data_IF_525981568371
#
_entry.id   IF_525981568371
#
_cell.length_a   1.000
_cell.length_b   1.000
_cell.length_c   1.000
_cell.angle_alpha   90.00
_cell.angle_beta   90.00
_cell.angle_gamma   90.00
#
_symmetry.space_group_name_H-M   'P 1'
#
loop_
_entity.id
_entity.type
_entity.pdbx_description
1 polymer ?
#
# COMPACT_ATOMS: atom_id res chain seq x y z
N UNK A 1 -35.07 -57.42 -3.66
CA UNK A 1 -34.65 -56.00 -2.90
C UNK A 1 -33.44 -54.87 -3.40
N UNK A 2 -34.38 -53.76 -3.54
CA UNK A 2 -33.20 -52.63 -4.03
C UNK A 2 -32.47 -52.21 -2.68
N UNK A 3 -31.29 -51.75 -2.58
CA UNK A 3 -30.79 -51.33 -0.86
C UNK A 3 -30.27 -50.02 -2.06
N UNK A 4 -30.81 -48.98 -1.57
CA UNK A 4 -30.39 -47.10 -2.18
C UNK A 4 -29.57 -46.71 -0.86
N UNK A 5 -28.22 -46.57 -1.50
CA UNK A 5 -27.25 -45.86 -1.01
C UNK A 5 -26.92 -44.63 -0.82
N UNK A 6 -27.71 -44.03 0.30
CA UNK A 6 -27.98 -42.24 0.14
C UNK A 6 -26.21 -42.26 0.53
N UNK A 7 -25.54 -41.35 -1.05
CA UNK A 7 -24.38 -40.75 -0.60
C UNK A 7 -24.40 -39.46 -0.26
N UNK A 8 -23.86 -38.69 1.09
CA UNK A 8 -23.54 -37.91 1.55
C UNK A 8 -22.87 -37.05 1.61
N UNK A 9 -22.54 -36.30 0.12
CA UNK A 9 -21.95 -35.21 -0.09
C UNK A 9 -21.31 -34.24 0.60
N UNK A 10 -20.51 -34.76 1.80
CA UNK A 10 -19.81 -33.63 2.72
C UNK A 10 -19.22 -32.03 1.80
N UNK A 11 -20.04 -31.17 1.92
CA UNK A 11 -19.21 -30.01 1.48
C UNK A 11 -18.51 -29.36 2.31
N UNK A 12 -17.19 -29.61 1.82
CA UNK A 12 -16.12 -28.87 3.13
C UNK A 12 -15.71 -27.74 2.29
N UNK A 13 -16.24 -26.76 2.82
CA UNK A 13 -16.13 -25.44 2.46
C UNK A 13 -14.74 -24.43 3.10
N UNK A 14 -14.21 -24.54 2.19
CA UNK A 14 -12.58 -24.41 2.46
C UNK A 14 -11.97 -22.66 2.24
N UNK A 15 -12.69 -22.43 3.68
CA UNK A 15 -12.45 -20.75 3.83
C UNK A 15 -11.06 -20.33 3.69
N UNK A 16 -10.58 -20.12 2.19
CA UNK A 16 -9.08 -19.57 2.03
C UNK A 16 -9.09 -18.41 2.85
N UNK A 17 -8.13 -17.93 3.85
CA UNK A 17 -8.51 -17.31 4.47
C UNK A 17 -7.63 -16.14 3.56
N UNK A 18 -8.31 -15.22 2.62
CA UNK A 18 -7.56 -14.16 2.33
C UNK A 18 -7.30 -12.89 3.16
N UNK A 19 -5.74 -12.97 3.31
CA UNK A 19 -5.25 -12.09 4.53
C UNK A 19 -4.63 -11.24 3.32
N UNK A 20 -5.71 -9.95 3.69
CA UNK A 20 -5.44 -8.49 2.91
C UNK A 20 -5.10 -7.52 4.25
N UNK A 21 -4.44 -6.43 3.92
CA UNK A 21 -4.24 -5.50 4.67
C UNK A 21 -4.43 -3.83 3.87
N UNK A 22 -5.20 -3.17 5.14
CA UNK A 22 -5.25 -1.84 4.92
C UNK A 22 -4.35 -0.96 5.65
N UNK A 23 -3.58 0.07 5.55
CA UNK A 23 -3.42 0.86 5.74
C UNK A 23 -4.36 2.27 5.35
N UNK A 24 -4.59 3.06 6.28
CA UNK A 24 -5.19 3.77 5.98
C UNK A 24 -4.53 5.29 6.88
N UNK A 25 -4.78 6.56 6.46
CA UNK A 25 -4.70 7.49 7.78
C UNK A 25 -4.96 8.57 7.13
N UNK A 26 -5.90 9.66 8.01
CA UNK A 26 -6.30 11.19 7.33
C UNK A 26 -5.08 12.23 7.26
N UNK A 27 -5.22 12.44 6.39
CA UNK A 27 -3.41 14.06 6.07
C UNK A 27 -4.31 14.88 6.96
N UNK A 28 -3.34 15.72 6.67
CA UNK A 28 -3.76 17.57 7.24
C UNK A 28 -4.64 18.32 6.63
N UNK A 29 -5.18 17.65 5.09
CA UNK A 29 -5.92 18.54 4.48
C UNK A 29 -7.50 18.23 4.80
N UNK A 30 -7.56 17.07 5.38
CA UNK A 30 -8.76 16.31 5.64
C UNK A 30 -9.28 15.09 4.36
N UNK A 31 -8.19 14.67 4.15
CA UNK A 31 -7.99 13.82 2.95
C UNK A 31 -8.06 12.67 3.47
N UNK A 32 -8.47 11.23 2.87
CA UNK A 32 -7.33 10.07 3.48
C UNK A 32 -6.70 9.64 2.29
N UNK A 33 -5.71 9.01 2.81
CA UNK A 33 -4.76 8.28 1.95
C UNK A 33 -5.16 6.61 2.34
N UNK A 34 -5.02 5.79 1.12
CA UNK A 34 -5.40 4.20 1.77
C UNK A 34 -4.12 3.17 0.87
N UNK A 35 -3.73 2.26 1.32
CA UNK A 35 -3.29 1.49 0.48
C UNK A 35 -3.92 -0.60 0.97
N UNK A 36 -4.43 -0.89 0.37
CA UNK A 36 -5.08 -2.04 0.63
C UNK A 36 -4.04 -2.94 -0.45
N UNK A 37 -3.77 -3.94 0.09
CA UNK A 37 -3.01 -4.96 -0.46
C UNK A 37 -3.50 -6.81 -0.37
N UNK A 38 -3.63 -7.52 -0.63
CA UNK A 38 -4.30 -9.02 -0.64
C UNK A 38 -3.13 -9.36 -1.62
N UNK A 39 -3.18 -10.63 -1.01
CA UNK A 39 -2.10 -12.07 -1.89
C UNK A 39 -2.94 -12.05 -3.32
N UNK A 40 -2.15 -12.18 -4.20
CA UNK A 40 -2.43 -12.21 -5.46
C UNK A 40 -2.71 -11.25 -6.57
N UNK A 41 -2.85 -9.98 -6.12
CA UNK A 41 -2.92 -8.88 -6.69
C UNK A 41 -2.08 -7.82 -6.52
N UNK A 42 -1.60 -6.62 -6.76
CA UNK A 42 -1.06 -5.47 -6.65
C UNK A 42 -1.76 -4.92 -5.86
N UNK A 43 -0.89 -4.32 -4.99
CA UNK A 43 -1.83 -3.43 -4.11
C UNK A 43 -1.97 -2.36 -4.70
N UNK A 44 -3.27 -1.69 -3.87
CA UNK A 44 -4.04 -0.59 -4.28
C UNK A 44 -3.89 0.92 -3.89
N UNK A 45 -3.43 2.32 -4.33
CA UNK A 45 -3.84 3.27 -3.52
C UNK A 45 -4.62 4.01 -3.85
N UNK A 46 -5.09 4.11 -2.95
CA UNK A 46 -6.57 5.37 -2.57
C UNK A 46 -6.21 6.94 -2.25
N UNK A 47 -6.91 7.71 -2.83
CA UNK A 47 -6.92 9.30 -2.45
C UNK A 47 -8.49 10.03 -2.71
N UNK A 48 -8.54 10.62 -1.26
CA UNK A 48 -9.95 11.26 -1.66
C UNK A 48 -10.75 11.56 -0.36
N UNK A 49 -11.76 11.76 -0.04
CA UNK A 49 -12.72 11.84 1.14
C UNK A 49 -13.82 10.54 1.43
N UNK A 50 -14.22 10.32 2.70
CA UNK A 50 -14.46 8.86 2.96
C UNK A 50 -15.83 8.81 2.44
N UNK A 51 -16.71 10.11 1.18
CA UNK A 51 -17.78 10.23 0.77
C UNK A 51 -17.04 9.66 -0.73
N UNK A 52 -15.74 10.51 -1.29
CA UNK A 52 -15.50 10.02 -2.78
C UNK A 52 -14.14 9.94 -2.53
N UNK A 53 -13.81 8.63 -3.66
CA UNK A 53 -12.60 8.57 -4.04
C UNK A 53 -12.12 9.46 -5.32
N UNK A 54 -11.24 10.29 -5.08
CA UNK A 54 -10.83 11.01 -6.42
C UNK A 54 -9.78 10.46 -7.16
N UNK A 55 -8.94 9.80 -6.30
CA UNK A 55 -7.26 8.75 -7.26
C UNK A 55 -7.52 7.58 -6.62
N UNK A 56 -7.65 6.45 -7.52
CA UNK A 56 -7.20 4.92 -7.70
C UNK A 56 -6.04 4.52 -8.15
N UNK A 57 -4.86 4.02 -7.40
CA UNK A 57 -4.05 3.55 -8.46
C UNK A 57 -3.58 1.75 -8.17
N UNK A 58 -2.87 1.37 -8.74
CA UNK A 58 -2.93 1.35 -10.62
C UNK A 58 -3.81 1.46 -11.27
N UNK A 59 -4.02 2.28 -12.53
CA UNK A 59 -4.98 2.54 -13.25
C UNK A 59 -4.77 1.39 -13.84
N UNK A 60 -6.45 0.34 -13.90
CA UNK A 60 -6.74 -0.72 -14.32
C UNK A 60 -6.23 -1.59 -15.66
N UNK A 61 -6.46 -0.81 -16.60
CA UNK A 61 -6.09 -0.46 -18.10
C UNK A 61 -4.57 -0.37 -18.54
N UNK A 62 -3.52 -0.04 -17.45
CA UNK A 62 -2.55 0.25 -17.86
C UNK A 62 -1.85 -0.93 -17.61
N UNK A 63 -0.76 -1.76 -18.66
CA UNK A 63 -0.18 -2.98 -18.34
C UNK A 63 0.87 -2.87 -17.38
N UNK A 64 1.77 -1.67 -17.00
CA UNK A 64 2.77 -1.95 -16.18
C UNK A 64 2.16 -1.18 -14.59
N UNK A 65 1.60 -2.04 -14.16
CA UNK A 65 1.05 -2.00 -12.32
C UNK A 65 2.46 -2.04 -12.08
N UNK A 66 3.03 -0.34 -11.88
CA UNK A 66 4.38 -0.01 -11.49
C UNK A 66 4.02 0.36 -10.11
N UNK A 67 4.11 -0.90 -9.06
CA UNK A 67 3.74 -1.05 -7.54
C UNK A 67 5.01 -1.47 -7.02
N UNK A 68 5.93 -0.65 -6.06
CA UNK A 68 6.93 -0.62 -5.86
C UNK A 68 7.17 -0.52 -4.31
N UNK A 69 8.10 -1.72 -3.76
CA UNK A 69 8.28 -1.53 -2.18
C UNK A 69 9.71 -1.26 -2.03
N UNK A 70 9.96 -0.33 -0.83
CA UNK A 70 11.31 -0.38 -0.08
C UNK A 70 11.09 -0.32 1.11
N UNK A 71 11.98 -0.45 1.64
CA UNK A 71 12.29 -1.00 2.94
C UNK A 71 13.96 -0.91 3.48
N UNK A 72 14.08 0.08 4.82
CA UNK A 72 15.83 -0.17 5.27
C UNK A 72 15.59 0.47 6.57
N UNK A 73 16.56 -0.18 7.50
CA UNK A 73 16.76 0.07 8.80
C UNK A 73 18.49 1.25 8.43
N UNK A 74 18.29 2.11 9.41
CA UNK A 74 19.15 2.98 9.55
C UNK A 74 19.51 2.66 11.00
N UNK A 75 21.05 3.26 11.40
CA UNK A 75 21.44 3.01 12.63
C UNK A 75 20.50 3.94 13.51
N UNK A 76 19.64 5.10 13.17
CA UNK A 76 18.94 4.95 13.83
C UNK A 76 17.66 5.65 13.58
N UNK A 77 16.89 4.55 13.12
CA UNK A 77 15.49 4.79 12.70
C UNK A 77 15.70 3.75 11.03
N UNK A 78 13.91 3.42 10.77
CA UNK A 78 13.77 2.79 10.02
C UNK A 78 12.97 3.28 8.99
N UNK A 79 12.79 3.11 7.69
CA UNK A 79 11.83 3.99 6.57
C UNK A 79 11.03 2.73 5.47
N UNK A 80 9.93 2.82 5.73
CA UNK A 80 9.29 1.98 4.74
C UNK A 80 8.13 2.57 4.08
N UNK A 81 8.10 1.86 2.22
CA UNK A 81 7.34 3.21 1.90
C UNK A 81 6.69 2.27 1.28
N UNK A 82 5.62 2.43 -0.17
CA UNK A 82 5.18 1.99 -1.35
C UNK A 82 5.25 3.14 -2.29
N UNK A 83 5.51 2.38 -3.44
CA UNK A 83 5.58 3.27 -4.20
C UNK A 83 4.45 3.31 -5.85
N UNK A 84 3.71 4.14 -5.92
CA UNK A 84 2.57 3.74 -7.40
C UNK A 84 3.03 4.75 -8.29
N UNK A 85 3.79 4.16 -9.59
CA UNK A 85 3.82 5.26 -10.41
C UNK A 85 2.56 4.86 -11.69
N UNK A 86 2.50 6.16 -12.08
CA UNK A 86 1.12 6.70 -12.81
C UNK A 86 2.15 7.62 -13.93
N UNK A 87 2.24 7.60 -15.08
CA UNK A 87 3.43 8.17 -16.23
C UNK A 87 4.53 8.55 -15.37
N UNK A 88 4.80 10.02 -15.54
CA UNK A 88 6.30 10.47 -14.65
C UNK A 88 5.56 10.83 -13.15
N UNK A 89 4.46 10.70 -12.47
CA UNK A 89 3.91 10.81 -11.27
C UNK A 89 4.43 9.12 -10.50
N UNK A 90 4.87 9.70 -9.16
CA UNK A 90 5.41 9.05 -8.29
C UNK A 90 4.44 9.15 -6.94
N UNK A 91 3.29 8.38 -6.42
CA UNK A 91 2.73 8.57 -5.11
C UNK A 91 3.35 7.71 -4.34
N UNK A 92 3.97 8.02 -3.49
CA UNK A 92 5.18 7.48 -2.27
C UNK A 92 4.05 7.25 -1.04
N UNK A 93 3.40 6.40 -0.65
CA UNK A 93 3.39 6.27 0.87
C UNK A 93 4.46 5.96 1.47
N UNK A 94 4.49 6.82 3.01
CA UNK A 94 5.95 6.68 3.67
C UNK A 94 5.49 6.11 5.35
N UNK A 95 6.10 5.36 5.78
CA UNK A 95 5.94 5.01 7.03
C UNK A 95 7.64 4.92 7.97
N UNK A 96 8.11 6.10 7.68
CA UNK A 96 9.57 6.02 8.16
C UNK A 96 9.73 6.99 9.38
N UNK A 97 11.08 6.77 9.86
CA UNK A 97 11.35 7.29 11.09
C UNK A 97 12.88 7.51 11.03
N UNK A 98 13.93 8.93 11.20
CA UNK A 98 15.62 8.57 11.22
C UNK A 98 15.89 9.67 12.28
N UNK A 99 17.33 9.91 12.16
CA UNK A 99 17.87 10.79 13.06
C UNK A 99 17.70 12.62 12.52
N UNK A 100 16.88 13.17 13.46
CA UNK A 100 16.35 14.38 12.53
C UNK A 100 15.02 14.21 11.85
N UNK A 101 14.26 13.44 11.38
CA UNK A 101 13.17 13.65 10.48
C UNK A 101 12.41 12.39 11.09
N UNK A 102 10.93 12.30 10.86
CA UNK A 102 10.07 11.37 10.87
C UNK A 102 8.87 11.67 9.89
N UNK A 103 8.26 10.76 9.14
CA UNK A 103 7.15 11.27 8.37
C UNK A 103 6.63 9.41 8.29
N UNK A 104 4.81 10.46 8.43
CA UNK A 104 4.45 9.04 8.26
C UNK A 104 3.19 10.01 7.11
N UNK A 105 3.10 9.75 5.80
CA UNK A 105 1.79 10.49 5.04
C UNK A 105 2.13 10.01 3.38
N UNK A 106 2.07 10.96 2.69
CA UNK A 106 2.33 11.04 0.90
C UNK A 106 3.15 11.91 0.43
N UNK A 107 4.07 11.42 0.00
CA UNK A 107 4.37 12.28 -1.02
C UNK A 107 4.38 12.17 -2.53
N UNK A 108 4.15 13.47 -3.51
CA UNK A 108 3.63 12.79 -4.55
C UNK A 108 4.57 13.67 -5.50
N UNK A 109 5.59 12.94 -6.40
CA UNK A 109 6.67 13.33 -7.71
C UNK A 109 6.28 13.43 -8.04
N UNK A 110 6.57 14.34 -9.41
CA UNK A 110 6.50 14.95 -11.05
C UNK A 110 8.03 14.20 -11.17
N UNK A 111 8.17 13.46 -12.12
CA UNK A 111 9.77 13.01 -12.28
C UNK A 111 10.22 12.95 -11.18
N UNK A 112 11.21 13.93 -10.59
CA UNK A 112 11.81 13.77 -9.43
C UNK A 112 11.56 14.90 -8.55
N UNK A 113 10.57 16.06 -9.08
CA UNK A 113 10.11 17.37 -7.73
C UNK A 113 9.05 17.09 -7.13
N UNK A 114 8.84 17.01 -5.65
CA UNK A 114 7.93 16.75 -5.16
C UNK A 114 7.27 18.03 -5.35
N UNK A 115 5.73 17.74 -5.88
CA UNK A 115 4.63 18.80 -5.92
C UNK A 115 3.54 18.41 -5.03
N UNK A 116 3.91 17.58 -4.09
CA UNK A 116 2.80 17.54 -2.78
C UNK A 116 3.72 17.20 -1.34
N UNK A 117 3.37 17.41 -0.46
CA UNK A 117 4.08 16.52 0.82
C UNK A 117 2.37 16.78 1.41
N UNK A 118 2.27 15.73 1.96
CA UNK A 118 0.81 15.70 3.05
C UNK A 118 1.01 14.40 4.45
N UNK A 119 1.21 15.01 5.42
CA UNK A 119 1.49 14.17 6.44
C UNK A 119 -0.28 13.69 7.43
N UNK A 120 0.05 12.42 7.76
CA UNK A 120 -0.86 11.81 8.42
C UNK A 120 -0.96 12.82 9.90
N UNK A 121 -2.66 13.19 9.98
CA UNK A 121 -2.77 14.39 11.51
C UNK A 121 -2.93 12.92 12.62
N UNK A 122 -3.30 12.00 12.55
CA UNK A 122 -3.71 10.86 13.24
C UNK A 122 -3.11 8.86 12.57
N UNK A 123 -2.52 8.77 12.82
CA UNK A 123 -2.14 7.69 11.89
C UNK A 123 -3.07 6.44 12.58
N UNK A 124 -4.26 6.22 11.71
CA UNK A 124 -5.37 5.40 12.41
C UNK A 124 -4.63 3.83 11.70
N UNK A 125 -3.79 3.31 12.38
CA UNK A 125 -3.46 1.99 12.13
C UNK A 125 -3.51 1.29 10.33
N UNK A 126 -2.24 -0.08 10.42
CA UNK A 126 -1.22 -0.57 10.81
C UNK A 126 -0.30 0.31 9.71
N UNK A 127 0.80 -0.10 10.40
CA UNK A 127 2.26 -0.05 9.76
C UNK A 127 2.46 -0.42 8.75
N UNK A 128 2.95 0.56 7.49
CA UNK A 128 3.26 -0.33 5.81
C UNK A 128 4.04 -1.30 6.05
N UNK A 129 4.74 -1.53 7.36
CA UNK A 129 6.07 -2.99 7.60
C UNK A 129 5.42 -4.52 7.31
N UNK A 130 4.37 -4.61 7.05
CA UNK A 130 3.58 -5.59 6.56
C UNK A 130 3.39 -6.27 4.75
N UNK A 131 3.30 -4.98 4.68
CA UNK A 131 3.65 -5.33 3.21
C UNK A 131 4.57 -6.10 2.51
N UNK A 132 5.81 -6.14 2.97
CA UNK A 132 6.77 -6.86 2.59
C UNK A 132 6.24 -8.60 2.68
N UNK A 133 5.00 -9.22 3.37
CA UNK A 133 4.61 -9.96 2.88
C UNK A 133 3.55 -10.41 1.44
N UNK A 134 3.46 -9.36 0.87
CA UNK A 134 2.68 -8.83 -0.61
C UNK A 134 3.19 -9.62 -1.53
N UNK A 135 4.48 -9.63 -1.94
CA UNK A 135 5.49 -10.09 -3.10
C UNK A 135 5.36 -9.21 -3.87
N UNK A 136 5.61 -8.11 -3.29
CA UNK A 136 5.84 -6.53 -4.50
C UNK A 136 7.04 -6.45 -4.61
N UNK A 137 7.13 -5.77 -5.93
CA UNK A 137 8.84 -5.56 -6.37
C UNK A 137 9.42 -4.98 -5.17
N UNK A 138 10.58 -4.77 -5.28
CA UNK A 138 11.58 -4.44 -4.83
C UNK A 138 11.71 -3.02 -5.49
N UNK A 139 12.14 -1.35 -5.15
CA UNK A 139 12.04 -0.37 -5.72
C UNK A 139 13.39 -0.43 -6.29
N UNK A 140 13.59 -0.33 -7.78
CA UNK A 140 14.86 -0.08 -8.36
C UNK A 140 15.25 1.11 -8.02
N UNK A 141 14.73 2.51 -7.49
CA UNK A 141 14.98 3.83 -6.91
C UNK A 141 15.09 3.72 -5.81
N UNK A 142 15.27 3.12 -4.69
CA UNK A 142 15.35 2.58 -3.41
C UNK A 142 15.82 4.14 -2.77
N UNK A 143 17.14 4.45 -3.23
CA UNK A 143 18.39 5.77 -3.07
C UNK A 143 17.62 6.77 -3.10
N UNK A 144 16.57 6.84 -3.94
CA UNK A 144 15.59 8.33 -4.70
C UNK A 144 14.65 8.17 -3.44
N UNK A 145 14.17 7.22 -2.89
CA UNK A 145 12.76 7.09 -1.82
C UNK A 145 12.98 6.63 -0.57
N UNK A 146 13.92 6.36 -0.53
CA UNK A 146 14.18 5.73 1.05
C UNK A 146 14.24 6.75 2.34
N UNK A 147 14.46 7.45 1.89
CA UNK A 147 14.58 8.77 3.21
C UNK A 147 13.06 9.84 2.70
N UNK A 148 12.66 10.31 3.32
CA UNK A 148 11.27 11.03 3.19
C UNK A 148 12.03 12.60 3.43
N UNK A 149 12.03 13.47 2.40
CA UNK A 149 12.66 14.62 2.46
C UNK A 149 12.17 15.67 3.05
#
# INVERSE_FOLDING_TARGET
MKARIAVVAVFVLLSASIYAEEFTCQLENGKYVSVFAEHGTPPVYRYGTLAKTEITLPVPQQPNNNVFYGHQIFVAGASTYIRFKNGNYSYVVYDGEGRGWNFNGVIVYKDNNIISKKECRDPLTPSLNNLKNYAIKMDPYLETYIYAP
#
